data_IF_335146524195
#
_entry.id   IF_335146524195
#
_cell.length_a   1.000
_cell.length_b   1.000
_cell.length_c   1.000
_cell.angle_alpha   90.00
_cell.angle_beta   90.00
_cell.angle_gamma   90.00
#
_symmetry.space_group_name_H-M   'P 1'
#
loop_
_entity.id
_entity.type
_entity.pdbx_description
1 polymer ?
#
# COMPACT_ATOMS: atom_id res chain seq x y z
N UNK A 1 -7.74 19.95 19.37
CA UNK A 1 -7.75 21.55 19.71
C UNK A 1 -6.37 22.15 18.74
N UNK A 2 -7.24 22.73 17.32
CA UNK A 2 -5.74 22.93 17.02
C UNK A 2 -5.57 24.17 17.20
N UNK A 3 -3.98 24.58 17.27
CA UNK A 3 -3.27 25.41 17.32
C UNK A 3 -3.53 26.59 16.17
N UNK A 4 -3.84 27.75 16.41
CA UNK A 4 -4.01 28.96 15.50
C UNK A 4 -2.40 28.84 15.55
N UNK A 5 -1.97 29.30 13.90
CA UNK A 5 -0.80 29.44 14.12
C UNK A 5 -0.50 31.24 14.85
N UNK A 6 0.72 31.21 15.10
CA UNK A 6 0.78 32.84 15.64
C UNK A 6 0.62 34.41 14.53
N UNK A 7 0.71 33.64 13.50
CA UNK A 7 0.71 34.60 12.16
C UNK A 7 -0.81 34.80 11.91
N UNK A 8 -1.61 33.89 12.14
CA UNK A 8 -2.94 34.38 11.87
C UNK A 8 -3.66 35.05 13.46
N UNK A 9 -3.03 34.75 14.53
CA UNK A 9 -3.66 35.70 15.75
C UNK A 9 -2.71 37.01 15.70
N UNK A 10 -1.51 37.35 15.17
CA UNK A 10 -0.96 38.32 14.92
C UNK A 10 -2.06 39.64 14.07
N UNK A 11 -2.26 38.46 12.54
CA UNK A 11 -3.12 39.16 11.65
C UNK A 11 -4.63 39.98 12.49
N UNK A 12 -4.97 38.78 12.89
CA UNK A 12 -6.51 39.14 13.19
C UNK A 12 -6.49 40.54 14.49
N UNK A 13 -5.52 40.67 15.06
CA UNK A 13 -5.01 41.77 15.97
C UNK A 13 -4.53 43.12 15.39
N UNK A 14 -3.89 42.70 14.34
CA UNK A 14 -3.37 43.94 13.74
C UNK A 14 -4.70 44.47 12.57
N UNK A 15 -5.52 43.54 12.43
CA UNK A 15 -6.78 44.09 11.58
C UNK A 15 -7.88 44.60 12.35
N UNK A 16 -7.78 44.19 13.68
CA UNK A 16 -8.86 45.06 14.71
C UNK A 16 -8.28 46.13 15.26
N UNK A 17 -7.03 46.07 15.40
CA UNK A 17 -6.36 47.46 16.19
C UNK A 17 -6.27 48.25 14.54
N UNK A 18 -6.32 48.32 13.36
CA UNK A 18 -6.64 49.19 12.77
C UNK A 18 -7.99 49.65 11.99
N UNK A 19 -8.99 48.68 12.42
CA UNK A 19 -10.28 49.09 12.14
C UNK A 19 -10.60 49.66 13.80
N UNK A 20 -10.50 49.51 14.76
CA UNK A 20 -10.58 50.64 16.17
C UNK A 20 -9.98 51.48 15.90
N UNK A 21 -8.12 51.91 15.43
CA UNK A 21 -7.75 52.85 15.28
C UNK A 21 -8.53 54.26 13.91
N UNK A 22 -8.89 53.18 13.12
CA UNK A 22 -9.87 54.23 12.32
C UNK A 22 -11.31 54.56 12.81
N UNK A 23 -11.78 53.82 13.80
CA UNK A 23 -13.12 54.48 14.27
C UNK A 23 -13.00 55.47 15.23
N UNK A 24 -11.79 55.43 16.25
CA UNK A 24 -10.97 56.20 16.69
C UNK A 24 -11.43 57.93 16.08
N UNK A 25 -10.48 57.89 14.85
CA UNK A 25 -10.16 58.63 13.79
C UNK A 25 -11.48 59.43 13.28
N UNK A 26 -11.83 58.37 12.85
CA UNK A 26 -13.85 59.05 12.38
C UNK A 26 -14.70 58.50 12.59
N UNK A 27 -15.37 59.22 13.58
CA UNK A 27 -16.15 59.05 14.27
C UNK A 27 -17.26 58.68 13.74
N UNK A 28 -18.24 57.96 13.42
CA UNK A 28 -19.62 58.20 12.86
C UNK A 28 -20.69 58.99 13.12
N UNK A 29 -21.48 59.86 12.52
CA UNK A 29 -21.85 60.76 12.83
C UNK A 29 -23.34 59.95 13.28
N UNK A 30 -23.78 58.66 12.76
CA UNK A 30 -24.95 58.65 12.93
C UNK A 30 -24.86 56.79 13.12
N UNK A 31 -25.73 56.29 14.32
CA UNK A 31 -26.06 54.81 14.32
C UNK A 31 -25.85 53.89 13.57
N UNK A 32 -26.30 54.37 12.64
CA UNK A 32 -27.14 53.81 10.82
C UNK A 32 -25.48 53.30 9.78
N UNK A 33 -25.01 54.37 9.96
CA UNK A 33 -23.75 54.08 8.99
C UNK A 33 -22.51 53.13 9.86
N UNK A 34 -22.74 53.44 10.98
CA UNK A 34 -21.91 52.56 11.83
C UNK A 34 -22.21 50.92 12.18
N UNK A 35 -23.63 50.67 11.55
CA UNK A 35 -24.02 49.51 11.86
C UNK A 35 -24.08 49.12 10.29
N UNK A 36 -23.88 49.86 9.37
CA UNK A 36 -24.14 49.51 7.66
C UNK A 36 -22.65 48.41 7.77
N UNK A 37 -21.68 49.39 8.13
CA UNK A 37 -20.28 48.77 8.07
C UNK A 37 -19.64 48.06 8.65
N UNK A 38 -20.06 47.88 9.98
CA UNK A 38 -19.69 46.27 10.27
C UNK A 38 -20.86 45.21 10.02
N UNK A 39 -21.64 45.10 9.06
CA UNK A 39 -22.17 44.62 8.70
C UNK A 39 -21.31 44.23 7.14
N UNK A 40 -21.04 45.05 6.35
CA UNK A 40 -20.26 45.05 5.49
C UNK A 40 -18.92 44.11 5.82
N UNK A 41 -18.03 44.61 6.95
CA UNK A 41 -16.23 43.91 7.45
C UNK A 41 -16.86 42.41 7.95
N UNK A 42 -18.05 42.49 8.65
CA UNK A 42 -18.38 40.80 9.18
C UNK A 42 -18.92 40.20 8.05
N UNK A 43 -19.63 40.80 6.76
CA UNK A 43 -19.65 39.86 5.72
C UNK A 43 -18.62 39.21 4.97
N UNK A 44 -17.80 40.41 4.64
CA UNK A 44 -16.29 40.52 4.25
C UNK A 44 -15.56 39.09 4.89
N UNK A 45 -15.64 39.04 5.90
CA UNK A 45 -14.74 38.55 6.87
C UNK A 45 -15.27 37.33 6.80
N UNK A 46 -17.00 36.63 6.99
CA UNK A 46 -17.38 35.70 6.81
C UNK A 46 -17.32 35.07 5.70
N UNK A 47 -17.19 35.65 4.56
CA UNK A 47 -16.57 35.06 2.91
C UNK A 47 -15.54 34.75 2.98
N UNK A 48 -14.50 35.42 3.78
CA UNK A 48 -12.97 35.08 3.77
C UNK A 48 -12.69 33.77 4.54
N UNK A 49 -13.54 33.90 5.58
CA UNK A 49 -13.44 32.96 6.93
C UNK A 49 -13.61 31.55 5.48
N UNK A 50 -14.87 31.30 4.98
CA UNK A 50 -15.33 30.15 4.37
C UNK A 50 -14.66 29.68 3.68
N UNK A 51 -14.03 30.61 2.47
CA UNK A 51 -12.85 30.15 1.09
C UNK A 51 -12.08 29.39 2.14
N UNK A 52 -11.03 29.97 3.38
CA UNK A 52 -10.29 29.47 4.23
C UNK A 52 -9.94 28.20 4.64
N UNK A 53 -11.47 28.20 5.20
CA UNK A 53 -12.10 26.58 5.39
C UNK A 53 -12.46 25.88 4.36
N UNK A 54 -13.25 26.25 3.17
CA UNK A 54 -13.47 25.16 2.34
C UNK A 54 -11.94 24.91 1.63
N UNK A 55 -10.41 26.18 1.74
CA UNK A 55 -8.99 25.64 1.25
C UNK A 55 -8.29 24.45 1.84
N UNK A 56 -8.70 24.38 3.33
CA UNK A 56 -8.17 23.56 4.68
C UNK A 56 -8.68 22.21 4.13
N UNK A 57 -10.26 22.45 3.83
CA UNK A 57 -10.79 21.09 4.03
C UNK A 57 -10.31 20.36 2.31
N UNK A 58 -10.34 21.06 1.53
CA UNK A 58 -9.67 20.75 0.01
C UNK A 58 -7.89 20.14 0.10
N UNK A 59 -7.24 20.41 1.02
CA UNK A 59 -6.03 20.57 1.50
C UNK A 59 -5.71 19.10 2.17
N UNK A 60 -6.76 19.01 3.20
CA UNK A 60 -7.10 17.95 4.59
C UNK A 60 -7.46 16.82 3.68
N UNK A 61 -8.34 16.69 2.40
CA UNK A 61 -8.51 15.75 1.95
C UNK A 61 -7.78 15.17 1.04
N UNK A 62 -7.27 15.99 0.08
CA UNK A 62 -6.06 15.87 -0.73
C UNK A 62 -4.59 14.68 0.00
N UNK A 63 -4.63 15.40 1.02
CA UNK A 63 -3.61 14.33 2.26
C UNK A 63 -3.68 13.23 2.49
N UNK A 64 -5.16 13.40 2.70
CA UNK A 64 -5.59 11.86 3.59
C UNK A 64 -5.91 10.82 2.07
N UNK A 65 -6.19 11.48 0.49
CA UNK A 65 -6.53 10.76 -0.28
C UNK A 65 -4.97 10.05 -0.43
N UNK A 66 -4.02 11.04 -0.09
CA UNK A 66 -2.11 10.71 -0.81
C UNK A 66 -2.09 8.98 0.24
N UNK A 67 -2.33 9.02 1.42
CA UNK A 67 -2.28 8.32 2.36
C UNK A 67 -2.57 7.17 2.43
N UNK A 68 -3.99 6.90 1.68
CA UNK A 68 -5.08 6.40 1.65
C UNK A 68 -4.19 5.58 0.17
N UNK A 69 -3.60 6.06 -0.87
CA UNK A 69 -2.96 5.64 -1.76
C UNK A 69 -1.72 4.80 -1.38
N UNK A 70 -1.21 5.44 -0.85
CA UNK A 70 0.43 4.95 -0.55
C UNK A 70 -0.04 3.21 0.47
N UNK A 71 -1.07 3.80 1.59
CA UNK A 71 -1.19 2.41 1.65
C UNK A 71 -1.38 1.36 0.93
N UNK A 72 -2.49 1.58 0.20
CA UNK A 72 -3.26 0.52 -0.73
C UNK A 72 -2.08 -0.05 -1.70
N UNK A 73 -1.22 1.06 -2.22
CA UNK A 73 0.22 0.53 -2.83
C UNK A 73 1.02 -0.33 -2.32
N UNK A 74 0.97 -0.08 -1.11
CA UNK A 74 1.74 -0.48 0.16
C UNK A 74 1.01 -2.61 0.54
N UNK A 75 0.00 -2.49 0.50
CA UNK A 75 -0.97 -3.54 0.75
C UNK A 75 -0.31 -4.46 -0.58
N UNK A 76 -1.12 -4.07 -1.80
CA UNK A 76 -0.28 -4.64 -2.97
C UNK A 76 0.84 -5.75 -3.33
N UNK A 77 1.73 -4.45 -3.03
CA UNK A 77 2.71 -5.16 -3.07
C UNK A 77 3.13 -6.22 -1.95
N UNK A 78 2.33 -5.80 -0.20
CA UNK A 78 2.59 -7.27 0.57
C UNK A 78 1.73 -8.17 -0.25
N UNK A 79 0.76 -8.36 -0.49
CA UNK A 79 0.02 -9.31 -1.23
C UNK A 79 1.10 -10.39 -2.55
N UNK A 80 1.40 -9.70 -2.90
CA UNK A 80 2.46 -9.86 -3.80
C UNK A 80 3.17 -10.46 -3.80
N UNK A 81 3.80 -9.61 -2.15
CA UNK A 81 5.42 -10.36 -1.65
C UNK A 81 5.01 -12.16 -1.00
N UNK A 82 3.93 -11.93 -0.27
CA UNK A 82 3.37 -13.22 0.48
C UNK A 82 3.09 -14.46 -0.43
N UNK A 83 2.64 -13.83 -1.94
CA UNK A 83 3.00 -14.98 -3.18
C UNK A 83 4.37 -15.16 -3.15
N UNK A 84 4.81 -14.60 -3.35
CA UNK A 84 6.49 -15.01 -3.76
C UNK A 84 6.84 -16.04 -2.48
N UNK A 85 6.55 -15.36 -1.25
CA UNK A 85 7.10 -16.20 -0.60
C UNK A 85 6.66 -17.89 -0.02
N UNK A 86 5.45 -17.88 -0.75
CA UNK A 86 4.27 -18.85 -0.35
C UNK A 86 4.97 -20.03 -1.60
N UNK A 87 5.57 -19.47 -2.21
CA UNK A 87 5.48 -20.15 -3.83
C UNK A 87 7.36 -20.77 -3.11
N UNK A 88 8.07 -20.12 -2.27
CA UNK A 88 9.47 -20.46 -2.44
C UNK A 88 9.34 -21.73 -1.59
N UNK A 89 8.20 -21.78 -0.36
CA UNK A 89 8.12 -22.13 0.66
C UNK A 89 7.42 -23.42 0.40
N UNK A 90 6.51 -23.19 -0.07
CA UNK A 90 5.60 -24.49 -0.72
C UNK A 90 6.23 -25.60 -1.27
N UNK A 91 7.43 -25.44 -1.96
CA UNK A 91 8.34 -26.11 -3.02
C UNK A 91 9.24 -26.87 -2.10
N UNK A 92 9.85 -26.19 -1.24
CA UNK A 92 10.66 -26.78 -0.26
C UNK A 92 9.61 -27.84 0.48
N UNK A 93 8.71 -28.07 1.24
CA UNK A 93 7.75 -28.78 1.74
C UNK A 93 7.17 -29.53 0.94
N UNK A 94 6.86 -29.54 -0.52
CA UNK A 94 6.49 -30.99 -1.33
C UNK A 94 7.50 -31.24 -1.89
N UNK A 95 8.83 -30.81 -1.82
CA UNK A 95 9.53 -31.76 -1.98
C UNK A 95 10.19 -32.88 -0.56
N UNK A 96 10.06 -32.28 -0.19
CA UNK A 96 10.12 -32.81 1.52
C UNK A 96 9.06 -34.12 1.89
N UNK A 97 8.16 -33.75 1.35
CA UNK A 97 7.00 -34.92 1.49
C UNK A 97 6.91 -35.83 0.13
N UNK A 98 7.13 -35.61 -1.10
CA UNK A 98 7.70 -36.48 -2.34
C UNK A 98 9.13 -37.04 -1.93
N UNK A 99 9.89 -36.89 -1.44
CA UNK A 99 10.95 -37.73 -0.48
C UNK A 99 10.55 -38.39 0.89
N UNK A 100 10.34 -38.21 1.75
CA UNK A 100 9.83 -38.58 2.65
C UNK A 100 8.11 -39.89 2.67
N UNK A 101 8.76 -40.64 2.47
CA UNK A 101 7.22 -41.57 1.36
C UNK A 101 6.61 -42.39 2.49
N UNK A 102 6.61 -41.58 3.72
CA UNK A 102 5.63 -41.90 4.66
C UNK A 102 4.29 -41.89 4.50
N UNK A 103 4.31 -40.03 4.69
CA UNK A 103 2.92 -39.29 4.77
C UNK A 103 2.93 -38.31 3.78
N UNK A 104 1.79 -38.45 3.10
CA UNK A 104 1.28 -36.68 2.55
C UNK A 104 -0.18 -36.16 3.55
N UNK A 105 1.00 -35.61 4.27
CA UNK A 105 0.93 -34.87 5.61
C UNK A 105 0.42 -33.39 5.57
N UNK A 106 1.31 -32.74 4.52
CA UNK A 106 0.93 -31.05 4.35
C UNK A 106 0.33 -30.43 3.30
N UNK A 107 0.92 -30.94 1.79
CA UNK A 107 0.10 -30.86 0.89
C UNK A 107 -0.26 -32.05 -0.22
N UNK A 108 -1.45 -32.81 -0.01
CA UNK A 108 -1.80 -33.73 -0.20
C UNK A 108 -1.69 -34.17 -1.98
N UNK A 109 -1.63 -32.79 -2.53
CA UNK A 109 -1.85 -32.41 -3.87
C UNK A 109 -0.91 -31.00 -4.30
N UNK A 110 0.37 -31.47 -3.90
CA UNK A 110 0.83 -29.87 -4.11
C UNK A 110 0.55 -29.59 -6.05
N UNK A 111 0.72 -30.30 -6.81
CA UNK A 111 0.46 -29.67 -8.35
C UNK A 111 -1.07 -28.82 -8.46
N UNK A 112 -1.87 -28.88 -7.48
CA UNK A 112 -2.92 -28.02 -7.37
C UNK A 112 -3.21 -27.11 -6.29
N UNK A 113 -2.44 -26.93 -5.51
CA UNK A 113 -1.76 -25.96 -4.63
C UNK A 113 -0.60 -25.10 -5.37
N UNK A 114 0.24 -25.53 -5.83
CA UNK A 114 0.58 -24.60 -7.28
C UNK A 114 -0.08 -24.07 -8.21
N UNK A 115 -0.93 -25.05 -9.19
CA UNK A 115 -2.16 -24.09 -9.43
C UNK A 115 -3.02 -22.87 -9.09
N UNK A 116 -3.19 -23.46 -7.91
CA UNK A 116 -3.87 -22.37 -7.15
C UNK A 116 -3.46 -20.56 -6.75
N UNK A 117 -2.24 -21.01 -6.72
CA UNK A 117 -1.17 -20.06 -6.54
C UNK A 117 -0.87 -19.02 -7.94
N UNK A 118 -0.85 -20.20 -9.05
CA UNK A 118 -1.28 -19.69 -10.38
C UNK A 118 -2.02 -18.46 -10.83
N UNK A 119 -3.52 -19.07 -10.31
CA UNK A 119 -4.79 -18.30 -10.43
C UNK A 119 -4.97 -17.05 -9.52
N UNK A 120 -4.66 -17.19 -8.32
CA UNK A 120 -4.18 -16.13 -7.48
C UNK A 120 -3.53 -14.88 -8.06
N UNK A 121 -2.51 -15.29 -8.62
CA UNK A 121 -1.71 -14.50 -9.55
C UNK A 121 -1.90 -13.49 -10.48
N UNK A 122 -2.92 -14.95 -11.36
CA UNK A 122 -3.89 -14.36 -12.32
C UNK A 122 -4.89 -13.76 -12.19
N UNK A 123 -5.14 -13.40 -11.09
CA UNK A 123 -6.40 -12.66 -10.49
C UNK A 123 -5.72 -11.29 -9.63
N UNK A 124 -4.46 -11.16 -9.59
CA UNK A 124 -4.35 -10.17 -9.41
C UNK A 124 -4.69 -8.48 -9.90
N UNK A 125 -5.09 -7.72 -9.03
CA UNK A 125 -5.10 -6.29 -9.87
C UNK A 125 -4.26 -5.68 -10.55
N UNK A 126 -4.59 -6.25 -12.07
CA UNK A 126 -4.01 -5.81 -13.32
C UNK A 126 -3.44 -4.29 -13.24
N UNK A 127 -4.13 -3.76 -12.69
CA UNK A 127 -4.04 -2.12 -12.83
C UNK A 127 -3.81 -1.46 -12.14
N UNK A 128 -3.28 -2.10 -10.81
CA UNK A 128 -2.26 -1.48 -9.45
C UNK A 128 -1.27 -2.29 -9.50
N UNK A 129 -1.18 -3.41 -9.99
CA UNK A 129 0.58 -4.08 -10.36
C UNK A 129 0.60 -3.07 -11.45
N UNK A 130 0.18 -2.23 -12.62
CA UNK A 130 0.75 -1.95 -13.68
C UNK A 130 1.32 -0.86 -13.37
N UNK A 131 0.61 0.37 -12.70
CA UNK A 131 0.57 1.26 -11.58
C UNK A 131 1.79 1.12 -11.02
N UNK A 132 2.09 -0.07 -10.16
CA UNK A 132 3.53 -0.06 -9.64
C UNK A 132 5.06 -0.73 -10.44
N UNK A 133 4.39 -0.98 -11.80
CA UNK A 133 5.48 -1.60 -12.28
C UNK A 133 5.89 -2.66 -12.43
N UNK A 134 5.01 -3.78 -11.91
CA UNK A 134 5.03 -5.27 -11.04
C UNK A 134 4.94 -6.85 -11.92
N UNK A 135 4.05 -6.00 -13.23
CA UNK A 135 4.11 -7.14 -14.51
C UNK A 135 4.63 -8.00 -14.55
N UNK A 136 6.14 -7.46 -14.65
CA UNK A 136 7.00 -8.94 -14.76
C UNK A 136 7.17 -10.23 -13.58
N UNK A 137 7.33 -9.36 -12.85
CA UNK A 137 7.66 -10.56 -11.54
C UNK A 137 5.97 -10.92 -11.45
N UNK A 138 4.82 -10.47 -11.25
CA UNK A 138 3.45 -11.34 -11.48
C UNK A 138 3.04 -12.20 -12.56
N UNK A 139 3.55 -12.18 -13.97
CA UNK A 139 4.18 -12.95 -14.49
C UNK A 139 4.90 -13.99 -14.57
N UNK A 140 6.04 -13.59 -14.18
CA UNK A 140 7.01 -14.63 -14.11
C UNK A 140 6.87 -15.25 -12.74
N UNK A 141 6.59 -14.99 -11.30
CA UNK A 141 5.74 -16.12 -10.58
C UNK A 141 4.84 -17.17 -11.17
N UNK A 142 3.78 -16.22 -12.22
CA UNK A 142 2.93 -17.14 -12.36
C UNK A 142 3.41 -17.94 -13.33
N UNK A 143 4.80 -17.92 -13.78
CA UNK A 143 4.95 -19.03 -14.87
C UNK A 143 5.91 -19.96 -14.32
N UNK A 144 6.74 -19.65 -12.85
CA UNK A 144 7.06 -20.57 -11.94
C UNK A 144 5.90 -21.57 -11.69
N UNK A 145 4.93 -20.87 -10.77
CA UNK A 145 3.45 -21.61 -10.48
C UNK A 145 3.58 -22.68 -11.38
N UNK A 146 2.89 -22.57 -12.72
CA UNK A 146 2.35 -23.32 -13.83
C UNK A 146 3.47 -24.40 -14.03
N UNK A 147 4.60 -23.75 -14.02
CA UNK A 147 5.80 -24.93 -14.33
C UNK A 147 6.27 -26.01 -13.29
N UNK A 148 5.64 -25.81 -11.83
CA UNK A 148 5.84 -26.26 -10.95
C UNK A 148 4.42 -27.35 -10.33
N UNK A 149 3.64 -26.63 -11.07
CA UNK A 149 2.23 -27.64 -11.12
C UNK A 149 2.50 -28.89 -12.11
N UNK A 150 2.94 -28.39 -13.49
CA UNK A 150 3.54 -29.39 -14.44
C UNK A 150 4.22 -30.57 -14.19
N UNK A 151 5.01 -30.23 -13.21
CA UNK A 151 6.07 -30.50 -12.78
C UNK A 151 5.82 -31.88 -11.85
N UNK A 152 5.12 -31.50 -11.09
CA UNK A 152 3.93 -32.59 -9.91
C UNK A 152 3.31 -33.22 -10.55
N UNK A 153 2.55 -33.11 -11.67
CA UNK A 153 1.72 -33.43 -12.29
C UNK A 153 1.83 -34.56 -13.18
N UNK A 154 3.17 -34.20 -13.93
CA UNK A 154 3.58 -35.07 -15.22
C UNK A 154 4.48 -36.16 -14.27
N UNK A 155 4.78 -36.21 -13.73
CA UNK A 155 5.54 -37.28 -12.78
C UNK A 155 4.72 -37.85 -11.23
N UNK A 156 3.56 -38.50 -12.08
CA UNK A 156 3.35 -39.20 -10.10
C UNK A 156 4.24 -40.43 -9.58
N UNK A 157 4.41 -41.25 -10.85
CA UNK A 157 5.15 -42.46 -10.43
C UNK A 157 6.66 -42.63 -9.56
N UNK A 158 7.03 -40.96 -9.78
CA UNK A 158 8.50 -40.61 -9.19
C UNK A 158 8.08 -40.23 -8.18
N UNK A 159 8.92 -41.00 -7.00
CA UNK A 159 8.91 -40.51 -5.38
C UNK A 159 10.28 -40.44 -5.20
N UNK A 160 10.65 -39.76 -3.91
CA UNK A 160 11.50 -40.77 -2.91
C UNK A 160 12.47 -38.99 -3.80
N UNK A 161 13.27 -39.79 -3.35
CA UNK A 161 15.04 -38.97 -4.07
C UNK A 161 15.20 -38.98 -5.63
N UNK A 162 14.46 -39.77 -6.18
CA UNK A 162 14.24 -39.80 -7.44
C UNK A 162 13.50 -38.67 -8.27
N UNK A 163 13.12 -38.56 -7.80
CA UNK A 163 11.82 -37.13 -7.91
C UNK A 163 12.93 -35.97 -7.90
N UNK A 164 13.23 -35.87 -6.39
CA UNK A 164 14.18 -34.69 -6.19
C UNK A 164 15.43 -34.35 -7.32
N UNK A 165 16.08 -35.74 -7.37
CA UNK A 165 17.65 -35.54 -8.14
C UNK A 165 17.07 -35.13 -9.30
N UNK A 166 16.01 -35.76 -10.18
CA UNK A 166 15.80 -35.16 -11.10
C UNK A 166 15.13 -33.94 -11.96
N UNK A 167 14.54 -33.03 -10.59
CA UNK A 167 13.97 -31.80 -10.70
C UNK A 167 15.08 -31.01 -9.84
N UNK A 168 15.59 -31.27 -9.06
CA UNK A 168 16.35 -30.41 -8.35
C UNK A 168 17.32 -29.25 -8.87
N UNK A 169 17.47 -28.98 -10.35
CA UNK A 169 17.87 -27.86 -10.49
C UNK A 169 17.49 -26.69 -10.97
N UNK A 170 15.60 -27.31 -11.41
CA UNK A 170 14.49 -26.61 -11.52
C UNK A 170 13.75 -26.06 -10.35
N UNK A 171 13.77 -26.77 -9.52
CA UNK A 171 13.28 -26.68 -7.98
C UNK A 171 14.90 -26.28 -7.56
N UNK A 172 15.81 -25.16 -7.82
CA UNK A 172 16.48 -24.71 -6.91
C UNK A 172 16.56 -23.03 -8.07
N UNK A 173 16.64 -22.99 -9.25
CA UNK A 173 16.40 -21.36 -9.69
C UNK A 173 14.92 -21.48 -9.34
N UNK A 174 14.06 -21.76 -8.98
CA UNK A 174 12.42 -21.44 -8.76
C UNK A 174 12.62 -20.98 -7.13
N UNK A 175 13.28 -21.40 -6.58
CA UNK A 175 13.45 -20.82 -5.15
C UNK A 175 14.27 -19.61 -5.07
N UNK A 176 15.21 -19.73 -5.65
CA UNK A 176 16.07 -18.43 -5.39
C UNK A 176 15.54 -17.41 -6.16
N UNK A 177 14.65 -17.21 -7.45
CA UNK A 177 14.06 -16.42 -8.08
C UNK A 177 12.81 -15.74 -7.27
N UNK A 178 12.15 -16.50 -6.71
CA UNK A 178 10.53 -16.62 -6.02
C UNK A 178 11.67 -16.11 -4.88
N UNK A 179 12.27 -16.31 -3.85
CA UNK A 179 12.89 -15.35 -2.67
C UNK A 179 13.30 -14.28 -2.90
N UNK A 180 13.98 -14.23 -4.23
CA UNK A 180 15.30 -13.13 -4.75
C UNK A 180 13.68 -11.80 -5.11
N UNK A 181 12.47 -11.96 -5.45
CA UNK A 181 11.83 -11.03 -5.61
C UNK A 181 10.90 -10.85 -4.33
N UNK A 182 10.73 -11.81 -3.46
CA UNK A 182 10.04 -11.89 -2.04
C UNK A 182 10.87 -10.83 -1.40
N UNK A 183 11.99 -10.65 -1.18
CA UNK A 183 12.79 -10.14 -0.52
C UNK A 183 13.21 -8.54 -1.39
N UNK A 184 13.30 -8.61 -2.49
CA UNK A 184 13.22 -7.02 -2.85
C UNK A 184 11.98 -6.24 -3.02
N UNK A 185 10.70 -7.02 -3.24
CA UNK A 185 9.18 -6.82 -2.63
C UNK A 185 9.43 -6.02 -1.43
N UNK A 186 9.81 -6.69 -0.40
CA UNK A 186 9.89 -6.26 1.02
C UNK A 186 10.57 -4.99 1.49
N UNK A 187 11.50 -5.15 0.53
CA UNK A 187 12.39 -3.58 0.74
C UNK A 187 11.58 -2.66 0.54
N UNK A 188 11.18 -2.77 -1.02
CA UNK A 188 10.27 -1.42 -1.38
C UNK A 188 8.77 -1.45 -0.73
N UNK A 189 8.45 -2.33 -0.35
CA UNK A 189 7.17 -1.97 1.00
C UNK A 189 7.46 -1.40 2.14
N UNK A 190 8.25 -1.33 2.78
CA UNK A 190 9.34 -0.73 3.53
C UNK A 190 9.50 0.78 3.52
N UNK A 191 10.13 1.22 1.87
CA UNK A 191 10.18 2.04 1.26
C UNK A 191 9.25 3.24 1.27
N UNK A 192 8.14 1.83 0.87
CA UNK A 192 6.62 3.17 0.14
C UNK A 192 6.16 3.08 1.82
N UNK A 193 5.73 2.18 2.85
CA UNK A 193 5.07 2.26 3.57
C UNK A 193 6.44 2.39 4.87
N UNK A 194 7.22 3.12 5.59
CA UNK A 194 8.11 2.72 6.14
C UNK A 194 7.62 1.80 7.89
N UNK A 195 7.86 1.24 8.80
CA UNK A 195 7.17 0.71 9.54
C UNK A 195 5.97 0.11 9.81
N UNK A 196 4.87 0.63 9.10
CA UNK A 196 3.38 0.10 8.57
C UNK A 196 3.00 -1.25 8.59
N UNK A 197 3.81 -2.42 7.76
CA UNK A 197 3.87 -3.88 7.49
C UNK A 197 4.89 -4.76 8.08
N UNK A 198 5.61 -4.00 9.05
CA UNK A 198 7.04 -4.62 8.86
C UNK A 198 6.47 -6.43 10.07
N UNK A 199 5.43 -6.24 10.28
CA UNK A 199 5.13 -7.97 11.11
C UNK A 199 4.63 -8.23 10.50
N UNK A 200 4.30 -8.11 9.57
CA UNK A 200 3.74 -8.67 8.52
C UNK A 200 4.26 -8.92 7.18
N UNK A 201 5.49 -8.59 6.52
CA UNK A 201 6.74 -8.93 5.93
C UNK A 201 7.22 -10.28 6.10
N UNK A 202 7.11 -11.13 5.34
CA UNK A 202 8.09 -12.44 5.33
C UNK A 202 9.47 -12.08 4.75
N UNK A 203 10.90 -11.92 6.01
CA UNK A 203 11.80 -11.66 6.12
C UNK A 203 12.83 -12.98 5.72
N UNK A 204 12.03 -13.86 6.57
CA UNK A 204 12.78 -15.64 6.46
C UNK A 204 12.02 -16.44 6.25
N UNK A 205 12.67 -17.39 5.26
CA UNK A 205 11.89 -18.66 4.49
C UNK A 205 12.76 -19.56 4.60
#
# INVERSE_FOLDING_TARGET
>A
MGHLSGKFLFAAAFFAGACIGWFIRFPPADSSSAASWAQAVGTVAAVIGAFGVARYQIQAERNRLARIAIADQARELLGLQQLAAELAQIRVLSNFEKSNRVETTIYPDAAAEFRYIADMLAAFPTVAVTALGKMEEVLYLRRIAIGASRIFAGDPDLTGDAFVLKHRKIFEKYRGDSLRISIALAEQIEEVAPGEFTSQIRRHL
#
